data_IF_736281671808
#
_entry.id   IF_736281671808
#
_cell.length_a   1.000
_cell.length_b   1.000
_cell.length_c   1.000
_cell.angle_alpha   90.00
_cell.angle_beta   90.00
_cell.angle_gamma   90.00
#
_symmetry.space_group_name_H-M   'P 1'
#
loop_
_entity.id
_entity.type
_entity.pdbx_description
1 polymer ?
#
# COMPACT_ATOMS: atom_id res chain seq x y z
N UNK A 1 10.04 -5.96 4.55
CA UNK A 1 10.19 -5.14 4.41
C UNK A 1 9.72 -4.14 4.74
N UNK A 2 10.19 -2.31 4.40
CA UNK A 2 9.55 -1.00 4.67
C UNK A 2 8.50 -0.35 3.88
N UNK A 3 8.69 -1.21 2.78
CA UNK A 3 7.37 -0.82 1.71
C UNK A 3 5.94 -1.44 1.63
N UNK A 4 6.34 -2.78 2.31
CA UNK A 4 5.43 -3.68 2.30
C UNK A 4 4.25 -3.09 3.66
N UNK A 5 5.52 -3.19 4.61
CA UNK A 5 4.84 -2.79 5.75
C UNK A 5 3.99 -1.13 5.75
N UNK A 6 4.03 -0.28 5.00
CA UNK A 6 3.73 0.97 4.61
C UNK A 6 2.58 0.71 3.63
N UNK A 7 2.24 -0.28 3.15
CA UNK A 7 1.35 -0.59 2.29
C UNK A 7 0.60 -1.18 2.65
N UNK A 8 0.63 -2.09 3.49
CA UNK A 8 -0.30 -2.68 4.81
C UNK A 8 -0.74 -1.54 5.64
N UNK A 9 -0.13 -0.38 6.22
CA UNK A 9 -0.79 0.32 6.61
C UNK A 9 -1.70 1.58 5.99
N UNK A 10 -1.16 1.39 4.74
CA UNK A 10 -2.35 2.22 4.02
C UNK A 10 -3.86 1.56 3.51
N UNK A 11 -3.17 0.75 3.45
CA UNK A 11 -4.97 -0.37 3.24
C UNK A 11 -5.42 -0.40 4.83
N UNK A 12 -5.08 -0.53 5.39
CA UNK A 12 -5.66 -0.72 6.99
C UNK A 12 -6.48 1.03 7.25
N UNK A 13 -5.15 1.54 7.25
CA UNK A 13 -5.62 3.06 7.23
C UNK A 13 -7.05 3.55 6.37
N UNK A 14 -7.35 3.11 5.34
CA UNK A 14 -7.81 3.99 4.75
C UNK A 14 -9.12 2.22 3.98
N UNK A 15 -8.87 1.68 5.11
CA UNK A 15 -10.27 0.19 4.99
C UNK A 15 -10.34 -0.08 3.79
N UNK A 16 -9.24 -0.39 2.89
CA UNK A 16 -9.27 -0.98 1.47
C UNK A 16 -9.74 -2.19 1.73
N UNK A 17 -10.09 -2.98 0.47
CA UNK A 17 -10.79 -4.29 0.19
C UNK A 17 -9.48 -5.00 -0.38
N UNK A 18 -8.78 -4.44 -0.16
CA UNK A 18 -7.72 -5.53 -1.35
C UNK A 18 -6.46 -5.77 -0.33
N UNK A 19 -6.21 -7.16 -1.18
CA UNK A 19 -5.33 -8.56 -0.44
C UNK A 19 -4.23 -8.76 -1.64
N UNK A 20 -3.60 -7.53 -1.80
CA UNK A 20 -1.98 -7.84 -2.70
C UNK A 20 -1.65 -9.12 -2.31
N UNK A 21 -0.50 -9.36 -3.15
CA UNK A 21 0.07 -10.83 -3.00
C UNK A 21 1.47 -10.52 -2.50
N UNK A 22 1.60 -10.68 -1.26
CA UNK A 22 2.96 -9.63 -0.89
C UNK A 22 3.94 -10.40 -0.71
N UNK A 23 3.84 -12.01 -1.34
CA UNK A 23 5.01 -12.81 -1.51
C UNK A 23 5.55 -12.49 -2.51
N UNK A 24 4.48 -12.16 -3.59
CA UNK A 24 5.18 -12.57 -4.82
C UNK A 24 5.46 -10.52 -5.70
N UNK A 25 5.69 -9.70 -4.65
CA UNK A 25 5.52 -8.63 -4.47
C UNK A 25 7.13 -7.93 -4.80
N UNK A 26 7.67 -7.33 -5.86
CA UNK A 26 8.48 -6.78 -6.36
C UNK A 26 8.34 -5.15 -5.53
N UNK A 27 9.53 -4.36 -5.41
CA UNK A 27 9.86 -3.13 -4.62
C UNK A 27 9.12 -1.92 -5.88
N UNK A 28 8.93 -2.42 -6.79
CA UNK A 28 8.53 -1.68 -8.35
C UNK A 28 7.08 -1.91 -7.93
N UNK A 29 6.66 -2.68 -7.62
CA UNK A 29 4.75 -3.32 -7.28
C UNK A 29 4.52 -2.29 -6.58
N UNK A 30 5.22 -2.96 -5.64
CA UNK A 30 4.69 -2.54 -3.81
C UNK A 30 4.77 -0.63 -4.27
N UNK A 31 5.89 0.12 -4.93
CA UNK A 31 5.74 1.17 -4.84
C UNK A 31 4.40 1.99 -5.82
N UNK A 32 4.22 1.13 -6.76
CA UNK A 32 3.40 1.59 -7.67
C UNK A 32 1.82 1.89 -6.86
N UNK A 33 1.41 0.31 -5.74
CA UNK A 33 0.83 0.30 -5.56
C UNK A 33 0.30 1.42 -4.13
N UNK A 34 1.29 1.54 -3.62
CA UNK A 34 1.40 2.83 -2.55
C UNK A 34 1.13 4.41 -3.30
N UNK A 35 1.70 4.63 -4.59
CA UNK A 35 1.68 5.48 -5.13
C UNK A 35 -0.02 5.59 -5.78
N UNK A 36 -0.51 5.05 -6.43
CA UNK A 36 -2.07 4.61 -6.48
C UNK A 36 -2.66 5.13 -5.83
N UNK A 37 -3.06 4.32 -4.06
CA UNK A 37 -3.73 4.53 -3.08
C UNK A 37 -3.69 5.92 -2.66
N UNK A 38 -1.82 6.62 -2.36
CA UNK A 38 -1.98 7.56 -2.24
C UNK A 38 -2.77 9.22 -3.02
N UNK A 39 -2.49 8.51 -4.34
CA UNK A 39 -3.26 9.24 -5.26
C UNK A 39 -4.53 9.42 -5.28
N UNK A 40 -5.43 8.20 -4.67
CA UNK A 40 -6.67 8.50 -4.48
C UNK A 40 -7.53 8.36 -3.17
N UNK A 41 -6.65 8.46 -2.42
CA UNK A 41 -7.11 7.71 -0.75
C UNK A 41 -6.12 9.16 0.16
N UNK A 42 -5.28 9.26 -0.40
CA UNK A 42 -4.11 10.56 0.18
C UNK A 42 -3.69 9.14 1.13
N UNK A 43 -2.58 10.12 1.74
CA UNK A 43 -1.42 9.29 2.60
C UNK A 43 -1.61 8.91 3.99
N UNK A 44 -1.16 8.76 4.58
CA UNK A 44 -1.33 8.44 5.42
C UNK A 44 -2.40 9.28 6.57
N UNK A 45 -2.58 9.28 7.48
CA UNK A 45 -3.25 10.61 8.60
C UNK A 45 -3.20 9.99 9.89
N UNK A 46 -2.70 10.96 10.39
CA UNK A 46 -2.02 10.93 11.90
C UNK A 46 -3.16 11.71 12.63
#
# INVERSE_FOLDING_TARGET
EKQIKFLQALIQCHQLEMTPDYEGMTRSKASKLIDGIILEHGNLRR
#
